data_IF_736322434772
#
_entry.id   IF_736322434772
#
_cell.length_a   1.000
_cell.length_b   1.000
_cell.length_c   1.000
_cell.angle_alpha   90.00
_cell.angle_beta   90.00
_cell.angle_gamma   90.00
#
_symmetry.space_group_name_H-M   'P 1'
#
loop_
_entity.id
_entity.type
_entity.pdbx_description
1 polymer ?
#
# COMPACT_ATOMS: atom_id res chain seq x y z
N UNK A 1 25.90 20.51 3.61
CA UNK A 1 24.96 21.00 4.45
C UNK A 1 23.87 19.44 4.08
N UNK A 2 23.74 18.42 5.45
CA UNK A 2 22.92 17.79 4.84
C UNK A 2 21.48 17.90 4.65
N UNK A 3 20.59 18.23 4.43
CA UNK A 3 19.21 18.48 3.98
C UNK A 3 18.79 18.29 5.46
N UNK A 4 17.68 18.90 6.01
CA UNK A 4 16.94 19.12 6.85
C UNK A 4 15.83 17.78 6.68
N UNK A 5 15.41 17.09 7.38
CA UNK A 5 14.76 15.78 6.62
C UNK A 5 14.07 15.99 8.63
N UNK A 6 12.69 16.24 8.33
CA UNK A 6 11.65 15.48 9.68
C UNK A 6 11.84 14.41 10.29
N UNK A 7 12.09 14.27 11.33
CA UNK A 7 12.05 12.93 12.19
C UNK A 7 11.14 12.03 11.59
N UNK A 8 9.88 12.46 11.23
CA UNK A 8 9.01 11.22 10.82
C UNK A 8 9.39 10.25 9.14
N UNK A 9 10.07 11.64 8.50
CA UNK A 9 10.41 10.62 7.50
C UNK A 9 11.57 9.90 7.78
N UNK A 10 12.79 10.35 8.40
CA UNK A 10 14.34 9.85 8.76
C UNK A 10 13.79 8.12 9.24
N UNK A 11 12.61 8.56 10.54
CA UNK A 11 12.88 7.01 11.26
C UNK A 11 12.08 6.17 10.44
N UNK A 12 11.59 6.52 9.13
CA UNK A 12 10.13 5.53 8.58
C UNK A 12 10.42 4.17 8.75
N UNK A 13 10.13 3.14 9.15
CA UNK A 13 10.32 1.66 9.07
C UNK A 13 10.81 1.24 7.57
N UNK A 14 11.74 0.46 7.37
CA UNK A 14 12.01 -0.03 6.49
C UNK A 14 11.72 -1.27 5.97
N UNK A 15 11.62 -1.86 7.33
CA UNK A 15 11.19 -3.83 7.24
C UNK A 15 9.95 -3.90 7.99
N UNK A 16 9.15 -4.91 7.88
CA UNK A 16 8.20 -5.23 8.92
C UNK A 16 8.29 -5.41 10.36
N UNK A 17 9.94 -6.36 10.50
CA UNK A 17 10.29 -5.81 12.10
C UNK A 17 10.85 -4.88 12.41
N UNK A 18 10.75 -3.39 12.14
CA UNK A 18 10.78 -2.49 12.29
C UNK A 18 9.64 -1.35 12.67
N UNK A 19 8.43 -2.12 12.50
CA UNK A 19 6.91 -1.51 12.72
C UNK A 19 6.66 -1.91 13.97
N UNK A 20 6.32 -0.88 15.18
CA UNK A 20 6.29 -0.82 16.04
C UNK A 20 4.97 -1.05 16.78
N UNK A 21 4.36 -1.98 17.36
CA UNK A 21 3.37 -1.87 17.99
C UNK A 21 2.13 -2.47 17.07
N UNK A 22 2.43 -3.36 15.95
CA UNK A 22 1.97 -3.74 14.54
C UNK A 22 2.23 -5.26 14.06
N UNK A 23 2.66 -5.87 15.25
CA UNK A 23 2.97 -7.45 15.20
C UNK A 23 2.13 -8.35 14.51
N UNK A 24 0.69 -8.19 14.88
CA UNK A 24 -0.72 -8.99 14.32
C UNK A 24 -0.68 -8.75 12.78
N UNK A 25 -0.62 -7.51 12.18
CA UNK A 25 -0.74 -7.18 10.97
C UNK A 25 0.41 -7.70 10.44
N UNK A 26 1.61 -7.27 10.84
CA UNK A 26 3.20 -7.79 10.02
C UNK A 26 3.41 -8.81 10.04
N UNK A 27 3.34 -9.87 10.90
CA UNK A 27 3.13 -11.66 10.90
C UNK A 27 2.12 -12.29 9.68
N UNK A 28 1.00 -11.31 9.57
CA UNK A 28 -0.16 -11.73 8.84
C UNK A 28 0.18 -11.56 7.67
N UNK A 29 0.71 -10.00 7.40
CA UNK A 29 1.68 -9.69 5.44
C UNK A 29 2.67 -10.78 5.69
N UNK A 30 3.81 -11.25 6.62
CA UNK A 30 4.59 -11.68 5.79
C UNK A 30 4.55 -13.30 5.70
N UNK A 31 3.37 -13.76 6.48
CA UNK A 31 2.58 -15.04 6.38
C UNK A 31 2.40 -14.92 4.68
N UNK A 32 1.21 -14.27 4.61
CA UNK A 32 0.57 -13.89 2.89
C UNK A 32 1.71 -13.91 1.95
N UNK A 33 3.01 -13.37 1.99
CA UNK A 33 4.05 -13.19 1.21
C UNK A 33 4.71 -14.48 0.98
N UNK A 34 5.11 -15.26 2.28
CA UNK A 34 5.70 -16.50 2.09
C UNK A 34 4.74 -17.56 1.44
N UNK A 35 3.69 -17.56 1.98
CA UNK A 35 2.78 -19.02 1.06
C UNK A 35 2.13 -18.22 -0.58
N UNK A 36 2.73 -17.28 -0.84
CA UNK A 36 2.29 -16.59 -2.15
C UNK A 36 0.85 -16.47 -2.77
N UNK A 37 0.27 -16.54 -1.44
CA UNK A 37 -1.17 -16.51 -1.30
C UNK A 37 -1.75 -14.78 -1.01
N UNK A 38 -1.10 -13.77 -1.97
CA UNK A 38 -1.74 -12.18 -1.75
C UNK A 38 -3.05 -11.95 -2.20
N UNK A 39 -3.85 -11.08 -1.56
CA UNK A 39 -4.98 -10.94 -2.02
C UNK A 39 -4.58 -9.65 -3.15
N UNK A 40 -5.76 -9.49 -4.16
CA UNK A 40 -5.41 -8.59 -4.96
C UNK A 40 -5.65 -7.28 -4.26
N UNK A 41 -6.68 -7.05 -3.36
CA UNK A 41 -6.56 -5.83 -2.46
C UNK A 41 -6.95 -5.54 -0.76
N UNK A 42 -6.04 -4.89 -0.62
CA UNK A 42 -5.54 -4.67 0.76
C UNK A 42 -6.81 -3.74 1.55
N UNK A 43 -7.00 -4.10 2.53
CA UNK A 43 -7.26 -2.53 3.16
C UNK A 43 -7.08 -2.19 4.95
N UNK A 44 -6.22 -1.49 4.88
CA UNK A 44 -5.51 -0.86 6.19
C UNK A 44 -6.04 0.31 6.66
N UNK A 45 -6.61 0.05 8.22
CA UNK A 45 -7.68 0.70 8.56
C UNK A 45 -7.24 1.14 9.69
N UNK A 46 -7.30 2.31 10.54
CA UNK A 46 -6.64 2.65 11.91
C UNK A 46 -6.51 4.22 12.08
N UNK A 47 -6.16 4.57 13.33
CA UNK A 47 -5.70 6.25 13.40
C UNK A 47 -4.87 6.76 13.05
N UNK A 48 -4.58 7.80 12.40
CA UNK A 48 -3.39 8.18 12.06
C UNK A 48 -2.29 8.18 12.88
N UNK A 49 -0.79 8.01 12.03
CA UNK A 49 0.82 7.75 12.72
C UNK A 49 1.11 6.48 12.81
N UNK A 50 -0.31 5.69 13.09
CA UNK A 50 0.35 3.90 13.30
C UNK A 50 0.88 3.61 12.24
N UNK A 51 1.37 3.82 11.37
CA UNK A 51 2.30 2.96 9.91
C UNK A 51 1.24 2.42 9.20
N UNK A 52 -0.20 2.84 8.93
CA UNK A 52 -0.31 2.11 7.62
C UNK A 52 0.32 2.48 6.66
N UNK A 53 0.60 3.77 5.96
CA UNK A 53 1.07 3.69 4.22
C UNK A 53 2.78 3.51 5.04
N UNK A 54 3.40 3.57 5.79
CA UNK A 54 4.49 2.91 6.08
C UNK A 54 4.28 1.53 5.29
N UNK A 55 3.63 0.35 6.31
CA UNK A 55 3.51 -0.92 5.95
C UNK A 55 2.95 -1.30 4.51
N UNK A 56 2.35 -0.19 4.06
CA UNK A 56 1.73 -0.27 2.46
C UNK A 56 2.98 -0.33 1.83
N UNK A 57 4.08 0.67 1.54
CA UNK A 57 5.01 1.22 0.94
C UNK A 57 6.11 0.12 1.79
N UNK A 58 6.42 -0.54 2.48
CA UNK A 58 7.06 -1.78 2.52
C UNK A 58 6.73 -3.11 1.89
N UNK A 59 5.39 -3.78 2.42
CA UNK A 59 4.92 -4.46 1.62
C UNK A 59 4.99 -4.45 -0.02
N UNK A 60 4.74 -2.88 -0.88
CA UNK A 60 5.17 -3.06 -1.98
C UNK A 60 6.39 -3.31 -2.88
N UNK A 61 7.39 -2.40 -1.57
CA UNK A 61 8.53 -2.73 -1.79
C UNK A 61 9.12 -4.38 -2.08
N UNK A 62 8.45 -5.27 -0.97
CA UNK A 62 8.90 -6.44 -0.45
C UNK A 62 8.15 -7.29 -1.72
N UNK A 63 6.82 -7.13 -2.43
CA UNK A 63 6.64 -7.63 -3.48
C UNK A 63 7.46 -7.45 -4.44
N UNK A 64 7.92 -6.48 -4.93
CA UNK A 64 9.02 -5.65 -6.56
C UNK A 64 10.34 -6.24 -6.03
N UNK A 65 10.62 -6.82 -5.33
CA UNK A 65 12.19 -6.50 -5.09
C UNK A 65 12.69 -7.82 -5.59
N UNK A 66 13.17 -7.83 -6.06
CA UNK A 66 13.80 -9.27 -7.11
C UNK A 66 14.89 -10.02 -6.02
N UNK A 67 15.80 -9.36 -5.38
CA UNK A 67 16.36 -10.10 -4.41
C UNK A 67 15.85 -10.00 -2.63
N UNK A 68 15.22 -10.58 -2.56
CA UNK A 68 14.32 -10.90 -1.39
C UNK A 68 15.32 -11.93 -0.47
N UNK A 69 15.86 -10.52 0.89
CA UNK A 69 16.90 -11.44 1.41
C UNK A 69 16.11 -12.20 2.79
N UNK A 70 16.50 -12.59 3.93
CA UNK A 70 15.75 -13.28 5.16
C UNK A 70 14.94 -12.64 5.90
N UNK A 71 13.68 -13.12 6.19
CA UNK A 71 12.48 -12.56 6.83
C UNK A 71 11.61 -11.63 5.92
N UNK A 72 12.18 -11.61 4.08
CA UNK A 72 11.36 -10.91 3.46
C UNK A 72 11.67 -9.31 3.55
N UNK A 73 12.90 -9.33 3.72
CA UNK A 73 13.48 -8.01 3.85
C UNK A 73 14.04 -7.65 2.31
N UNK A 74 13.86 -6.71 1.73
CA UNK A 74 13.86 -6.20 0.31
C UNK A 74 15.62 -5.40 0.82
N UNK A 75 16.40 -6.27 -0.65
CA UNK A 75 17.33 -5.93 -0.64
C UNK A 75 18.02 -4.12 -0.61
N UNK A 76 17.33 -3.06 -0.83
CA UNK A 76 17.36 -1.89 -1.03
C UNK A 76 18.35 -1.38 -2.36
N UNK A 77 19.08 -2.66 -2.99
CA UNK A 77 20.02 -2.59 -4.28
C UNK A 77 19.76 -2.56 -5.77
N UNK A 78 18.81 -3.49 -5.42
CA UNK A 78 18.03 -3.91 -7.14
C UNK A 78 17.68 -2.98 -7.65
N UNK A 79 17.27 -2.82 -9.11
CA UNK A 79 16.44 -1.90 -9.75
C UNK A 79 15.27 -1.42 -9.37
N UNK A 80 14.38 -2.59 -8.99
CA UNK A 80 12.99 -1.70 -8.14
C UNK A 80 13.18 -1.35 -6.94
N UNK A 81 14.30 -1.65 -5.81
CA UNK A 81 14.16 -1.06 -4.95
C UNK A 81 14.63 0.62 -4.95
N UNK A 82 16.03 0.51 -5.76
CA UNK A 82 16.41 1.73 -6.20
C UNK A 82 15.45 2.84 -6.96
N UNK A 83 14.85 2.75 -7.49
CA UNK A 83 14.00 3.48 -8.14
C UNK A 83 13.06 3.48 -7.42
N UNK A 84 12.47 2.68 -6.52
CA UNK A 84 11.10 3.27 -5.43
C UNK A 84 11.89 3.84 -4.52
N UNK A 85 13.29 3.81 -4.02
CA UNK A 85 13.68 5.38 -3.34
C UNK A 85 13.38 6.45 -3.69
N UNK A 86 14.30 6.08 -5.05
CA UNK A 86 14.19 7.58 -5.67
C UNK A 86 12.94 8.23 -6.46
N UNK A 87 11.79 7.84 -6.17
CA UNK A 87 9.99 8.06 -6.62
C UNK A 87 10.24 7.99 -8.15
N UNK A 88 10.59 7.02 -8.53
CA UNK A 88 11.12 6.51 -10.13
C UNK A 88 10.61 5.01 -10.20
N UNK A 89 9.82 4.85 -9.62
CA UNK A 89 9.24 3.45 -9.64
C UNK A 89 8.21 3.31 -10.78
N UNK A 90 8.18 2.48 -11.70
CA UNK A 90 7.44 2.13 -12.89
C UNK A 90 6.04 1.18 -12.25
N UNK A 91 6.30 0.63 -10.79
CA UNK A 91 5.09 -0.60 -10.56
C UNK A 91 4.80 -0.16 -9.07
N UNK A 92 5.13 1.02 -8.90
CA UNK A 92 4.37 1.41 -7.34
C UNK A 92 4.06 2.86 -7.38
N UNK A 93 2.81 2.78 -7.31
CA UNK A 93 1.90 4.25 -7.80
C UNK A 93 0.83 4.42 -6.55
N UNK A 94 1.68 5.52 -5.78
CA UNK A 94 0.97 5.94 -4.58
C UNK A 94 0.29 7.30 -5.16
N UNK A 95 -0.97 7.61 -4.58
CA UNK A 95 -2.43 8.30 -4.13
C UNK A 95 -2.47 8.85 -3.42
N UNK A 96 -3.26 9.99 -3.54
CA UNK A 96 -3.51 10.59 -2.03
C UNK A 96 -4.33 10.94 -2.63
N UNK A 97 -5.94 10.63 -2.03
CA UNK A 97 -6.91 10.31 -2.28
C UNK A 97 -7.55 11.88 -1.71
N UNK A 98 -6.97 12.46 -0.40
CA UNK A 98 -7.14 13.80 -0.17
C UNK A 98 -7.17 14.80 -1.07
N UNK A 99 -6.24 14.66 -1.71
CA UNK A 99 -5.80 16.09 -3.36
C UNK A 99 -6.54 15.16 -4.29
N UNK A 100 -6.42 14.15 -4.59
CA UNK A 100 -7.14 13.35 -6.15
C UNK A 100 -8.58 12.82 -5.97
N UNK A 101 -9.53 12.95 -5.16
CA UNK A 101 -10.72 12.47 -4.96
C UNK A 101 -11.66 12.57 -6.30
N UNK A 102 -11.27 13.37 -7.36
CA UNK A 102 -12.44 13.03 -8.13
C UNK A 102 -12.81 11.95 -9.12
N UNK A 103 -13.78 11.84 -9.71
CA UNK A 103 -14.46 10.51 -10.54
C UNK A 103 -12.90 10.69 -11.69
N UNK A 104 -12.20 11.54 -12.57
CA UNK A 104 -11.70 11.47 -13.54
C UNK A 104 -10.31 11.03 -13.16
N UNK A 105 -9.77 11.46 -12.05
CA UNK A 105 -8.47 11.02 -11.74
C UNK A 105 -8.17 9.09 -11.07
N UNK A 106 -9.82 8.86 -10.68
CA UNK A 106 -9.78 7.45 -10.78
C UNK A 106 -9.83 6.28 -11.67
N UNK A 107 -10.60 6.95 -13.24
CA UNK A 107 -10.64 6.98 -14.79
C UNK A 107 -9.15 6.68 -15.10
N UNK A 108 -8.50 7.86 -14.43
CA UNK A 108 -6.70 8.15 -15.36
C UNK A 108 -5.70 6.99 -14.51
N UNK A 109 -6.23 6.58 -13.11
CA UNK A 109 -5.91 5.66 -12.31
C UNK A 109 -6.75 4.12 -12.92
N UNK A 110 -7.04 3.85 -12.97
CA UNK A 110 -8.24 2.35 -14.12
C UNK A 110 -7.53 2.31 -15.23
N UNK A 111 -7.53 3.40 -16.00
CA UNK A 111 -6.96 3.02 -17.24
C UNK A 111 -5.85 2.92 -17.41
N UNK A 112 -4.74 3.01 -16.31
CA UNK A 112 -3.07 3.02 -15.53
C UNK A 112 -3.05 1.34 -15.39
N UNK A 113 -3.91 1.41 -14.95
CA UNK A 113 -4.10 0.09 -14.44
C UNK A 113 -4.30 -1.29 -15.22
N UNK A 114 -5.17 -0.88 -16.54
CA UNK A 114 -5.25 -2.03 -17.58
C UNK A 114 -4.08 -2.06 -18.33
N UNK A 115 -3.24 -1.48 -17.90
CA UNK A 115 -1.85 -1.64 -18.93
C UNK A 115 -0.79 -2.74 -17.68
N UNK A 116 -0.54 -3.67 -18.77
CA UNK A 116 0.67 -4.36 -18.28
C UNK A 116 1.96 -3.90 -17.40
N UNK A 117 2.72 -4.29 -16.50
CA UNK A 117 3.96 -3.34 -16.04
C UNK A 117 4.96 -4.06 -17.54
N UNK A 118 5.60 -3.48 -17.78
CA UNK A 118 6.42 -3.51 -18.38
C UNK A 118 7.65 -4.13 -17.96
N UNK A 119 8.00 -3.93 -16.67
CA UNK A 119 9.44 -4.29 -15.76
C UNK A 119 8.68 -4.98 -14.63
N UNK A 120 9.30 -6.35 -14.59
CA UNK A 120 8.69 -7.17 -13.22
C UNK A 120 7.16 -7.84 -13.43
N UNK A 121 6.54 -8.11 -12.31
CA UNK A 121 5.31 -8.85 -12.31
C UNK A 121 4.05 -8.32 -11.83
N UNK A 122 4.33 -7.46 -10.94
CA UNK A 122 3.21 -6.60 -10.09
C UNK A 122 3.00 -5.63 -10.08
N UNK A 123 2.03 -4.87 -10.06
CA UNK A 123 1.72 -3.17 -9.98
C UNK A 123 1.13 -3.12 -9.02
N UNK A 124 1.72 -2.36 -7.69
CA UNK A 124 1.30 -1.92 -6.35
C UNK A 124 0.98 -0.57 -6.61
N UNK A 125 -0.43 -0.39 -6.03
CA UNK A 125 -1.76 1.25 -6.32
C UNK A 125 -1.76 1.00 -4.57
N UNK A 126 -1.16 2.28 -4.09
CA UNK A 126 -1.20 2.61 -2.35
C UNK A 126 -2.03 3.85 -2.79
N UNK A 127 -3.15 3.99 -2.20
CA UNK A 127 -4.39 4.77 -2.28
C UNK A 127 -4.50 5.00 -0.93
N UNK A 128 -3.60 6.42 -0.46
CA UNK A 128 -4.01 6.59 0.95
C UNK A 128 -5.01 7.73 1.46
N UNK A 129 -5.90 7.76 2.67
CA UNK A 129 -6.65 8.25 2.51
C UNK A 129 -8.10 8.19 2.02
N UNK A 130 -8.03 6.81 1.57
CA UNK A 130 -9.29 6.65 0.34
C UNK A 130 -10.68 6.89 0.49
N UNK A 131 -10.84 7.13 2.35
CA UNK A 131 -12.53 7.68 2.30
C UNK A 131 -12.94 8.92 2.17
N UNK A 132 -11.47 10.23 1.54
CA UNK A 132 -11.70 10.99 0.71
C UNK A 132 -12.33 11.37 -0.56
N UNK A 133 -12.00 10.32 -1.62
CA UNK A 133 -12.74 9.52 -2.53
C UNK A 133 -13.95 10.34 -2.97
N UNK A 134 -14.24 10.75 -3.69
CA UNK A 134 -15.93 11.07 -3.68
C UNK A 134 -16.93 10.31 -4.27
N UNK A 135 -17.98 10.24 -3.55
CA UNK A 135 -19.01 8.92 -4.20
C UNK A 135 -18.82 7.66 -5.66
N UNK A 136 -18.85 9.06 -6.32
CA UNK A 136 -18.81 8.74 -8.11
C UNK A 136 -17.00 8.27 -8.20
N UNK A 137 -16.23 8.60 -7.54
CA UNK A 137 -15.24 8.08 -8.03
C UNK A 137 -15.10 6.55 -7.20
N UNK A 138 -15.43 6.70 -6.07
CA UNK A 138 -15.68 5.03 -5.66
C UNK A 138 -16.34 4.08 -6.41
N UNK A 139 -17.75 4.81 -6.94
CA UNK A 139 -18.28 4.02 -7.47
C UNK A 139 -17.97 3.38 -9.20
N UNK A 140 -17.23 4.10 -9.62
CA UNK A 140 -16.00 4.08 -11.22
C UNK A 140 -14.98 2.88 -10.29
N UNK A 141 -14.13 3.21 -9.48
CA UNK A 141 -13.12 1.72 -8.84
C UNK A 141 -13.68 0.62 -8.33
N UNK A 142 -15.03 0.58 -8.15
CA UNK A 142 -15.72 -0.76 -7.44
C UNK A 142 -15.50 -1.90 -8.72
N UNK A 143 -15.85 -1.62 -10.16
CA UNK A 143 -15.40 -2.76 -11.02
C UNK A 143 -14.15 -2.90 -11.12
N UNK A 144 -13.08 -2.25 -11.25
CA UNK A 144 -11.32 -2.38 -10.60
C UNK A 144 -11.30 -3.36 -9.85
N UNK A 145 -11.92 -3.38 -8.61
CA UNK A 145 -11.70 -3.86 -7.32
C UNK A 145 -12.41 -5.44 -7.57
N UNK A 146 -13.15 -5.43 -8.29
CA UNK A 146 -14.41 -7.00 -8.35
C UNK A 146 -13.35 -7.84 -9.46
N UNK A 147 -12.91 -7.26 -10.49
CA UNK A 147 -12.23 -7.88 -11.21
C UNK A 147 -10.76 -7.53 -11.44
N UNK A 148 -9.74 -7.45 -10.53
CA UNK A 148 -8.19 -6.76 -10.55
C UNK A 148 -7.43 -7.44 -11.79
N UNK A 149 -6.84 -6.82 -12.76
CA UNK A 149 -5.99 -7.79 -13.28
C UNK A 149 -4.64 -8.52 -12.75
N UNK A 150 -4.60 -9.72 -12.65
CA UNK A 150 -3.47 -10.93 -12.20
C UNK A 150 -2.38 -10.03 -11.63
N UNK A 151 -1.84 -9.07 -12.16
CA UNK A 151 -0.41 -8.35 -11.87
C UNK A 151 -1.20 -7.00 -10.59
N UNK A 152 -2.28 -6.38 -10.42
CA UNK A 152 -2.74 -5.27 -9.95
C UNK A 152 -2.76 -5.91 -8.67
N UNK A 153 -2.46 -5.32 -7.42
CA UNK A 153 -2.65 -5.44 -6.01
C UNK A 153 -3.04 -3.89 -6.01
N UNK A 154 -3.75 -3.52 -5.19
CA UNK A 154 -4.42 -2.67 -4.24
C UNK A 154 -4.22 -2.67 -2.82
N UNK A 155 -3.51 -1.11 -1.96
CA UNK A 155 -3.40 -1.47 -0.81
C UNK A 155 -4.07 0.31 -0.51
N UNK A 156 -5.25 -0.12 -0.22
CA UNK A 156 -6.51 0.99 0.57
C UNK A 156 -6.24 1.56 1.52
N UNK A 157 -5.26 2.50 2.22
CA UNK A 157 -5.13 3.21 3.52
C UNK A 157 -6.21 4.09 4.30
N UNK A 158 -7.27 3.95 5.32
CA UNK A 158 -8.23 4.89 5.75
C UNK A 158 -7.96 5.49 7.08
N UNK A 159 -8.28 6.58 7.50
CA UNK A 159 -8.48 6.69 9.20
C UNK A 159 -10.27 6.59 9.60
N UNK A 160 -10.72 6.58 8.45
CA UNK A 160 -12.14 6.19 8.74
C UNK A 160 -13.01 5.03 8.20
N UNK A 161 -12.83 4.05 8.80
CA UNK A 161 -13.05 2.41 8.46
C UNK A 161 -14.89 2.60 7.93
N UNK A 162 -15.84 3.48 8.78
CA UNK A 162 -16.82 4.09 8.87
C UNK A 162 -17.74 4.05 7.44
N UNK A 163 -16.59 5.34 6.60
CA UNK A 163 -16.74 6.33 5.53
C UNK A 163 -16.36 5.39 4.21
N UNK A 164 -16.15 4.00 4.42
CA UNK A 164 -16.02 3.06 3.38
C UNK A 164 -16.78 2.38 3.25
N UNK A 165 -17.26 2.10 1.63
CA UNK A 165 -18.61 1.11 1.45
C UNK A 165 -18.04 -0.16 1.52
N UNK A 166 -19.42 -0.56 1.92
CA UNK A 166 -19.45 -2.40 2.61
C UNK A 166 -19.02 -3.25 1.06
N UNK A 167 -19.53 -2.87 -0.02
CA UNK A 167 -19.29 -3.26 -1.51
C UNK A 167 -17.56 -3.47 -1.53
N UNK A 168 -16.92 -2.68 -0.90
CA UNK A 168 -15.29 -2.11 -1.13
C UNK A 168 -14.65 -3.42 0.12
N UNK A 169 -15.18 -3.36 1.32
CA UNK A 169 -14.64 -4.33 2.19
C UNK A 169 -14.91 -5.11 2.09
N UNK A 170 -15.67 -6.15 1.45
CA UNK A 170 -16.28 -7.25 1.13
C UNK A 170 -15.44 -7.78 0.19
N UNK A 171 -14.38 -6.74 -0.67
CA UNK A 171 -13.58 -7.75 -1.78
C UNK A 171 -12.01 -6.89 -1.10
N UNK A 172 -11.90 -6.18 0.17
CA UNK A 172 -10.42 -6.42 0.70
C UNK A 172 -10.42 -7.29 1.88
N UNK A 173 -9.10 -8.11 1.79
CA UNK A 173 -8.64 -8.12 2.99
C UNK A 173 -8.59 -6.98 4.47
N UNK A 174 -9.30 -7.04 5.27
CA UNK A 174 -9.14 -5.76 5.80
C UNK A 174 -7.86 -6.12 7.46
N UNK A 175 -7.02 -5.01 7.58
CA UNK A 175 -6.56 -5.07 8.62
C UNK A 175 -6.77 -4.09 9.47
N UNK A 176 -6.50 -3.90 10.43
CA UNK A 176 -6.93 -3.05 11.54
C UNK A 176 -5.57 -2.91 12.57
N UNK A 177 -5.10 -1.74 11.90
CA UNK A 177 -3.60 -1.08 13.13
C UNK A 177 -4.58 -0.39 13.91
N UNK A 178 -3.53 -0.95 15.11
CA UNK A 178 -4.06 0.00 16.72
C UNK A 178 -2.74 0.95 16.98
N UNK A 179 -4.01 1.53 17.96
CA UNK A 179 -3.21 2.67 18.61
C UNK A 179 -1.59 2.11 19.08
N UNK A 180 -0.24 3.18 18.85
CA UNK A 180 0.89 2.21 19.61
C UNK A 180 0.62 3.15 21.33
N UNK A 181 0.79 2.14 22.00
CA UNK A 181 0.76 1.77 23.70
C UNK A 181 2.29 2.44 24.07
N UNK A 182 2.15 2.39 25.22
CA UNK A 182 3.89 2.84 25.81
C UNK A 182 4.36 1.57 25.85
N UNK A 183 3.63 0.41 26.04
CA UNK A 183 4.42 -0.99 26.42
C UNK A 183 4.69 -1.49 25.00
N UNK A 184 4.48 -0.85 23.68
CA UNK A 184 4.93 -0.78 22.44
C UNK A 184 6.59 -0.19 21.71
#
# INVERSE_FOLDING_TARGET
MDPFVVSARKYRPATFDTVVGQEAVTSTLKNAIRSNHLASAFLFTGPRGVGKTTCARILARTINCENLGEDLVACGQCAPCKTFEEGHSLNIFELDAASNNSVDDIRNLILQVSIAPQVGTKKVYIIDEVHMLSQAAFNAFLKTLEEPPSYAIFILATTEKHKILPTILSRCQVFDFRRITIAD
#
